data_IF_368726360277
#
_entry.id   IF_368726360277
#
_cell.length_a   1.000
_cell.length_b   1.000
_cell.length_c   1.000
_cell.angle_alpha   90.00
_cell.angle_beta   90.00
_cell.angle_gamma   90.00
#
_symmetry.space_group_name_H-M   'P 1'
#
loop_
_entity.id
_entity.type
_entity.pdbx_description
1 polymer ?
#
# COMPACT_ATOMS: atom_id res chain seq x y z
N UNK A 1 -18.49 -18.09 20.69
CA UNK A 1 -18.70 -17.86 19.09
C UNK A 1 -16.93 -18.25 19.27
N UNK A 2 -16.67 -19.14 18.61
CA UNK A 2 -14.84 -19.29 18.40
C UNK A 2 -14.36 -17.94 17.37
N UNK A 3 -13.79 -16.53 18.49
CA UNK A 3 -13.57 -16.08 17.40
C UNK A 3 -12.25 -16.17 16.77
N UNK A 4 -12.32 -15.81 15.18
CA UNK A 4 -11.13 -16.42 14.09
C UNK A 4 -9.93 -15.60 14.80
N UNK A 5 -8.85 -16.19 14.84
CA UNK A 5 -7.95 -16.21 15.45
C UNK A 5 -6.77 -15.31 14.91
N UNK A 6 -7.08 -14.82 13.69
CA UNK A 6 -6.29 -14.14 12.62
C UNK A 6 -6.28 -12.32 13.45
N UNK A 7 -5.05 -11.64 13.05
CA UNK A 7 -4.88 -10.15 13.32
C UNK A 7 -6.14 -9.58 12.93
N UNK A 8 -7.03 -8.66 13.13
CA UNK A 8 -7.90 -7.48 11.98
C UNK A 8 -7.10 -6.45 11.76
N UNK A 9 -7.03 -6.36 10.37
CA UNK A 9 -6.35 -5.56 9.88
C UNK A 9 -7.64 -3.87 9.65
N UNK A 10 -7.18 -3.24 9.33
CA UNK A 10 -7.88 -1.98 8.90
C UNK A 10 -7.70 -1.58 7.80
N UNK A 11 -8.05 -1.44 6.45
CA UNK A 11 -7.50 -0.46 5.55
C UNK A 11 -8.38 0.58 5.10
N UNK A 12 -7.74 2.19 5.37
CA UNK A 12 -8.52 3.47 4.68
C UNK A 12 -8.60 3.53 3.11
N UNK A 13 -9.64 3.15 2.93
CA UNK A 13 -10.18 2.98 1.50
C UNK A 13 -9.26 1.46 0.75
N UNK A 14 -10.07 1.77 -0.65
CA UNK A 14 -9.93 0.59 -1.56
C UNK A 14 -8.10 0.57 -1.69
N UNK A 15 -7.38 -0.63 -1.76
CA UNK A 15 -6.05 -0.50 -2.40
C UNK A 15 -6.47 -1.96 -3.54
N UNK A 16 -5.07 -1.70 -4.67
CA UNK A 16 -5.04 -2.81 -5.58
C UNK A 16 -6.10 -4.31 -4.79
N UNK A 17 -6.18 -4.88 -5.92
CA UNK A 17 -6.85 -6.41 -5.55
C UNK A 17 -5.97 -6.92 -4.83
N UNK A 18 -5.01 -7.40 -5.30
CA UNK A 18 -3.77 -8.27 -5.83
C UNK A 18 -3.31 -7.97 -4.07
N UNK A 19 -3.26 -6.57 -3.42
CA UNK A 19 -2.45 -6.19 -2.42
C UNK A 19 -3.40 -6.87 -1.27
N UNK A 20 -4.80 -6.63 -1.05
CA UNK A 20 -5.79 -7.12 -0.74
C UNK A 20 -5.80 -8.37 -0.45
N UNK A 21 -5.73 -9.60 -1.70
CA UNK A 21 -5.68 -11.00 -1.59
C UNK A 21 -4.61 -11.29 -0.68
N UNK A 22 -3.37 -10.53 -1.03
CA UNK A 22 -1.98 -10.83 -0.33
C UNK A 22 -2.54 -10.53 1.32
N UNK A 23 -2.84 -9.42 1.83
CA UNK A 23 -3.45 -9.45 3.41
C UNK A 23 -4.71 -10.54 3.92
N UNK A 24 -5.44 -11.07 3.11
CA UNK A 24 -6.40 -12.11 3.64
C UNK A 24 -6.09 -13.33 3.50
N UNK A 25 -4.97 -13.55 3.13
CA UNK A 25 -3.88 -14.56 3.12
C UNK A 25 -3.87 -15.03 4.92
N UNK A 26 -2.90 -13.58 5.84
CA UNK A 26 -2.84 -13.82 6.73
C UNK A 26 -3.47 -12.85 8.01
N UNK A 27 -4.25 -12.10 7.92
CA UNK A 27 -5.33 -11.40 8.11
C UNK A 27 -6.98 -11.30 7.71
N UNK A 28 -7.23 -10.94 9.03
CA UNK A 28 -8.83 -10.54 8.22
C UNK A 28 -8.99 -9.21 8.11
N UNK A 29 -9.17 -8.55 7.28
CA UNK A 29 -8.80 -7.02 6.65
C UNK A 29 -10.68 -6.73 6.55
N UNK A 30 -10.73 -5.50 7.01
CA UNK A 30 -11.49 -4.87 6.63
C UNK A 30 -11.32 -3.21 5.93
N UNK A 31 -12.23 -2.92 5.10
CA UNK A 31 -11.84 -1.70 4.20
C UNK A 31 -13.03 -0.87 4.78
N UNK A 32 -12.25 0.20 5.61
CA UNK A 32 -13.24 1.80 5.82
C UNK A 32 -13.15 2.79 5.19
N UNK A 33 -14.57 2.96 4.37
CA UNK A 33 -15.11 3.80 3.61
C UNK A 33 -15.28 4.99 4.37
N UNK A 34 -15.42 4.58 5.26
CA UNK A 34 -15.48 6.49 6.28
C UNK A 34 -13.73 7.00 6.44
N UNK A 35 -13.21 7.35 5.59
CA UNK A 35 -11.37 7.96 6.08
C UNK A 35 -11.83 9.19 6.41
N UNK A 36 -12.58 9.76 7.61
CA UNK A 36 -11.93 10.96 8.11
C UNK A 36 -11.66 10.75 9.32
N UNK A 37 -10.75 11.25 10.41
CA UNK A 37 -9.82 10.72 11.45
C UNK A 37 -10.69 10.04 12.62
N UNK A 38 -12.22 10.34 12.40
CA UNK A 38 -13.33 9.26 13.65
C UNK A 38 -13.76 8.20 13.10
N UNK A 39 -13.87 8.48 11.97
CA UNK A 39 -14.21 7.31 10.78
C UNK A 39 -13.09 5.79 11.30
N UNK A 40 -11.52 6.29 11.09
CA UNK A 40 -10.65 5.70 11.07
C UNK A 40 -10.47 5.29 12.56
N UNK A 41 -10.57 5.84 13.40
CA UNK A 41 -10.31 5.95 14.85
C UNK A 41 -11.60 4.80 15.41
N UNK A 42 -12.55 5.09 14.67
CA UNK A 42 -13.78 3.90 15.47
C UNK A 42 -13.60 2.72 14.52
N UNK A 43 -12.73 2.63 13.28
CA UNK A 43 -12.79 1.45 12.31
C UNK A 43 -11.49 0.70 13.28
N UNK A 44 -10.55 1.39 13.86
CA UNK A 44 -9.41 0.84 14.16
C UNK A 44 -9.46 0.54 15.47
N UNK A 45 -10.93 0.96 16.54
CA UNK A 45 -10.38 0.61 18.25
C UNK A 45 -10.49 -1.08 18.35
N UNK A 46 -10.99 -1.86 17.35
CA UNK A 46 -10.47 -3.31 17.96
C UNK A 46 -9.16 -3.64 16.82
N UNK A 47 -8.65 -3.39 16.04
CA UNK A 47 -7.67 -3.52 14.79
C UNK A 47 -6.54 -3.77 15.12
N UNK A 48 -5.73 -4.56 15.10
CA UNK A 48 -4.51 -4.90 15.74
C UNK A 48 -2.97 -4.45 14.22
N UNK A 49 -3.75 -3.80 13.45
CA UNK A 49 -2.94 -2.72 12.23
C UNK A 49 -4.10 -1.91 11.47
N UNK A 50 -3.24 -0.80 10.82
CA UNK A 50 -4.25 -0.09 10.09
C UNK A 50 -3.38 0.68 9.35
N UNK A 51 -3.65 0.40 8.08
CA UNK A 51 -3.02 0.87 6.71
C UNK A 51 -4.13 2.03 6.55
N UNK A 52 -2.94 3.35 6.37
CA UNK A 52 -3.75 4.72 6.12
C UNK A 52 -2.39 5.96 5.78
N UNK A 53 -3.32 6.71 4.86
CA UNK A 53 -2.40 7.72 4.38
C UNK A 53 -2.94 9.35 4.78
N UNK A 54 -2.22 9.70 5.48
CA UNK A 54 -2.31 11.25 6.08
C UNK A 54 -0.82 12.02 6.26
N UNK A 55 -1.52 13.39 5.19
CA UNK A 55 -0.36 13.88 5.18
C UNK A 55 -0.43 15.16 5.64
N UNK A 56 0.07 16.22 5.93
CA UNK A 56 1.15 15.97 7.25
C UNK A 56 0.13 15.17 8.27
N UNK A 57 1.03 14.09 9.33
CA UNK A 57 0.40 13.83 10.44
C UNK A 57 0.80 14.72 11.31
N UNK A 58 -0.17 15.06 11.83
CA UNK A 58 -0.10 16.15 13.48
C UNK A 58 0.45 14.44 14.32
N UNK A 59 1.32 14.90 15.43
CA UNK A 59 1.72 14.05 16.13
C UNK A 59 0.84 14.22 17.37
N UNK A 60 -0.42 14.94 17.21
CA UNK A 60 -1.48 14.48 18.39
C UNK A 60 -2.25 13.66 17.25
N UNK A 61 -2.74 13.41 16.29
CA UNK A 61 -3.70 12.61 15.44
C UNK A 61 -3.66 10.94 16.49
N UNK A 62 -5.00 11.33 16.61
CA UNK A 62 -5.32 9.84 17.55
C UNK A 62 -5.03 8.65 17.57
N UNK A 63 -4.98 8.06 15.92
CA UNK A 63 -4.29 7.10 15.20
C UNK A 63 -3.45 6.23 15.57
N UNK A 64 -2.13 7.19 16.01
CA UNK A 64 -1.09 7.28 16.08
C UNK A 64 -1.16 6.58 18.22
N UNK A 65 -1.66 7.12 18.76
CA UNK A 65 -2.14 6.67 19.84
C UNK A 65 -2.79 5.58 20.74
N UNK A 66 -3.49 4.76 19.43
CA UNK A 66 -4.34 3.91 19.98
C UNK A 66 -3.62 3.06 20.66
N UNK A 67 -4.16 2.12 21.61
CA UNK A 67 -3.34 1.33 22.73
C UNK A 67 -3.20 -0.17 21.98
N UNK A 68 -4.05 -0.35 21.09
CA UNK A 68 -4.27 -1.58 20.18
C UNK A 68 -3.44 -1.87 18.52
N UNK A 69 -2.86 -0.61 18.60
CA UNK A 69 -2.54 -0.62 16.79
C UNK A 69 -1.22 -0.06 16.91
N UNK A 70 -0.37 -1.02 15.77
CA UNK A 70 0.78 -0.66 15.70
C UNK A 70 1.09 0.11 14.47
N UNK A 71 1.66 1.40 14.26
CA UNK A 71 1.89 2.23 13.01
C UNK A 71 2.98 2.25 12.55
N UNK A 72 3.56 1.94 11.69
CA UNK A 72 5.00 1.52 10.89
C UNK A 72 4.16 3.17 9.87
N UNK A 73 5.47 3.47 9.53
CA UNK A 73 5.58 4.54 8.34
C UNK A 73 5.94 3.24 6.65
N UNK A 74 4.95 4.19 5.96
CA UNK A 74 5.12 3.42 4.76
C UNK A 74 5.85 2.72 3.61
N UNK A 75 6.50 1.59 4.81
CA UNK A 75 8.04 0.98 4.77
C UNK A 75 7.82 -0.61 4.77
N UNK A 76 6.45 -1.51 4.91
CA UNK A 76 6.27 -2.31 4.85
C UNK A 76 6.58 -3.35 3.91
N UNK A 77 6.75 -2.49 2.87
CA UNK A 77 7.59 -3.65 1.60
C UNK A 77 9.39 -3.13 1.27
N UNK A 78 9.39 -2.18 2.24
CA UNK A 78 10.82 -1.66 1.90
C UNK A 78 12.11 -2.11 2.56
N UNK A 79 12.47 -3.49 2.02
CA UNK A 79 13.63 -4.19 2.21
C UNK A 79 15.14 -3.75 1.32
N UNK A 80 16.52 -4.19 1.58
CA UNK A 80 17.57 -4.07 1.12
C UNK A 80 17.26 -4.80 -0.37
N UNK A 81 16.97 -5.54 -0.04
CA UNK A 81 16.90 -6.50 -1.48
C UNK A 81 15.57 -6.09 -2.52
N UNK A 82 14.36 -5.93 -2.04
CA UNK A 82 13.43 -5.01 -2.62
C UNK A 82 13.89 -3.41 -3.38
N UNK A 83 14.39 -2.65 -2.56
CA UNK A 83 15.25 -1.66 -2.64
C UNK A 83 16.14 -1.86 -4.15
N UNK A 84 17.03 -2.87 -4.16
CA UNK A 84 17.91 -3.24 -4.82
C UNK A 84 17.39 -3.90 -6.18
N UNK A 85 16.59 -4.69 -6.18
CA UNK A 85 15.52 -5.08 -7.24
C UNK A 85 15.28 -4.42 -7.89
N UNK A 86 14.34 -3.10 -7.26
CA UNK A 86 13.16 -2.11 -7.66
C UNK A 86 14.74 -1.42 -8.57
N UNK A 87 15.46 -0.75 -8.33
CA UNK A 87 16.54 -0.13 -8.62
C UNK A 87 17.33 -0.73 -9.81
N UNK A 88 17.11 -1.88 -9.99
CA UNK A 88 17.90 -2.58 -10.80
C UNK A 88 16.71 -2.97 -12.15
N UNK A 89 15.69 -3.00 -11.71
CA UNK A 89 14.69 -2.85 -12.90
C UNK A 89 14.18 -1.74 -13.53
N UNK A 90 14.13 -0.61 -12.43
CA UNK A 90 13.65 0.85 -13.18
C UNK A 90 14.94 1.09 -14.25
N UNK A 91 16.43 0.93 -13.61
CA UNK A 91 17.18 1.19 -14.46
C UNK A 91 17.67 0.48 -15.94
N UNK A 92 17.07 -0.76 -15.62
CA UNK A 92 16.77 -1.76 -17.17
C UNK A 92 16.00 -1.02 -18.09
N UNK A 93 14.49 -1.11 -17.73
CA UNK A 93 13.72 -0.58 -18.28
C UNK A 93 13.47 1.17 -19.12
N UNK A 94 14.55 2.02 -18.39
CA UNK A 94 15.14 3.14 -19.05
C UNK A 94 15.74 2.67 -20.12
N UNK A 95 17.02 1.76 -19.68
CA UNK A 95 17.71 1.72 -20.82
C UNK A 95 17.41 1.13 -22.12
N UNK A 96 16.16 0.27 -22.11
CA UNK A 96 15.07 -0.20 -23.00
C UNK A 96 14.62 1.10 -24.07
N UNK A 97 13.87 2.05 -23.28
CA UNK A 97 13.31 3.41 -23.81
C UNK A 97 13.90 4.13 -24.40
N UNK A 98 15.54 4.37 -24.22
CA UNK A 98 16.53 5.16 -24.57
C UNK A 98 16.90 4.51 -25.87
N UNK A 99 16.94 3.36 -25.54
CA UNK A 99 17.10 2.16 -27.21
C UNK A 99 16.02 2.30 -28.32
N UNK A 100 15.13 2.66 -27.83
CA UNK A 100 13.60 2.23 -28.59
C UNK A 100 12.64 1.12 -28.64
N UNK A 101 13.37 0.46 -27.37
CA UNK A 101 12.47 -1.07 -27.05
C UNK A 101 11.23 -0.51 -25.97
N UNK A 102 10.47 -1.66 -26.16
CA UNK A 102 9.45 -1.55 -26.05
C UNK A 102 9.55 -1.93 -24.03
N UNK A 103 9.59 -1.27 -22.90
CA UNK A 103 9.95 -2.18 -21.41
C UNK A 103 8.93 -3.55 -20.92
N UNK A 104 9.88 -3.99 -20.40
CA UNK A 104 8.75 -5.12 -20.16
C UNK A 104 7.56 -5.26 -19.04
N UNK A 105 7.68 -4.14 -18.51
CA UNK A 105 6.74 -4.10 -17.38
C UNK A 105 5.92 -3.09 -17.32
N UNK A 106 5.48 -2.57 -18.53
CA UNK A 106 4.34 -1.75 -19.69
C UNK A 106 3.19 -1.42 -18.61
N UNK A 107 2.91 -0.87 -17.46
CA UNK A 107 1.40 -1.13 -17.11
C UNK A 107 0.61 -0.21 -17.74
N UNK A 108 0.76 0.52 -18.73
CA UNK A 108 -0.48 1.30 -19.79
C UNK A 108 0.34 0.96 -21.04
N UNK A 109 -0.03 -0.15 -21.67
CA UNK A 109 0.21 -0.28 -23.20
C UNK A 109 0.05 0.38 -23.83
N UNK A 110 -0.80 1.28 -24.23
CA UNK A 110 -1.50 2.26 -24.79
C UNK A 110 -0.55 3.41 -24.75
N UNK A 111 0.33 3.55 -24.39
CA UNK A 111 1.26 5.28 -24.50
C UNK A 111 2.66 4.52 -25.01
N UNK A 112 2.64 3.34 -25.40
CA UNK A 112 3.93 2.87 -26.38
C UNK A 112 3.70 3.22 -27.46
N UNK A 113 2.14 3.54 -27.96
CA UNK A 113 2.32 3.98 -29.81
C UNK A 113 2.36 5.82 -29.67
N UNK A 114 2.36 6.34 -28.72
CA UNK A 114 2.36 7.95 -28.54
C UNK A 114 3.88 8.29 -28.03
N UNK A 115 4.74 6.83 -27.80
CA UNK A 115 5.98 7.26 -27.61
C UNK A 115 6.71 8.73 -29.12
N UNK A 116 7.69 9.49 -28.58
CA UNK A 116 8.04 10.34 -29.80
C UNK A 116 7.13 11.43 -30.29
N UNK A 117 6.26 11.22 -30.16
CA UNK A 117 4.95 11.92 -30.67
C UNK A 117 5.07 13.57 -29.84
N UNK A 118 5.35 14.41 -30.32
CA UNK A 118 5.14 16.18 -29.20
C UNK A 118 3.82 16.65 -29.97
#
# INVERSE_FOLDING_TARGET
>A
MATDPRPLIVLAGPIHPDGKALLDKEARVVVCEDETEAGLVKAAAEAHGILFRIRPTSRDNPILNLPNVVCSSHMAGVTREATRQAAMQVSGEMLRVLRGERPDVLVNPDVWARLGRR
#
